data_IF_209082784782
#
_entry.id   IF_209082784782
#
_cell.length_a   1.000
_cell.length_b   1.000
_cell.length_c   1.000
_cell.angle_alpha   90.00
_cell.angle_beta   90.00
_cell.angle_gamma   90.00
#
_symmetry.space_group_name_H-M   'P 1'
#
loop_
_entity.id
_entity.type
_entity.pdbx_description
1 polymer ?
#
# COMPACT_ATOMS: atom_id res chain seq x y z
N UNK A 1 4.73 16.24 7.77
CA UNK A 1 6.38 15.25 7.61
C UNK A 1 6.42 14.02 6.39
N UNK A 2 7.63 13.78 6.09
CA UNK A 2 8.27 13.16 5.24
C UNK A 2 7.98 11.37 6.17
N UNK A 3 7.14 10.46 5.76
CA UNK A 3 7.48 9.27 6.09
C UNK A 3 7.46 7.93 5.21
N UNK A 4 8.31 7.17 5.64
CA UNK A 4 8.56 6.12 4.78
C UNK A 4 8.14 4.67 5.02
N UNK A 5 6.97 3.92 4.71
CA UNK A 5 6.87 3.43 4.48
C UNK A 5 7.11 1.76 4.19
N UNK A 6 6.92 0.77 5.21
CA UNK A 6 7.82 -0.57 4.52
C UNK A 6 6.94 -1.31 4.72
N UNK A 7 7.06 -2.21 3.95
CA UNK A 7 5.92 -3.57 3.83
C UNK A 7 6.94 -4.63 4.53
N UNK A 8 6.18 -5.39 5.24
CA UNK A 8 7.17 -6.71 5.46
C UNK A 8 6.13 -7.65 4.68
N UNK A 9 6.81 -8.78 4.10
CA UNK A 9 6.42 -9.60 3.58
C UNK A 9 6.09 -11.10 4.22
N UNK A 10 6.50 -11.59 5.44
CA UNK A 10 6.92 -12.46 6.28
C UNK A 10 5.27 -12.60 6.81
N UNK A 11 4.67 -13.74 6.16
CA UNK A 11 3.40 -14.21 7.18
C UNK A 11 3.38 -14.33 8.33
N UNK A 12 4.31 -14.61 9.29
CA UNK A 12 4.48 -14.44 10.89
C UNK A 12 4.34 -12.98 11.42
N UNK A 13 5.19 -11.91 10.34
CA UNK A 13 4.88 -10.57 11.12
C UNK A 13 4.33 -9.66 9.51
N UNK A 14 2.84 -9.97 9.89
CA UNK A 14 2.20 -9.37 8.08
C UNK A 14 1.99 -8.18 8.80
N UNK A 15 2.83 -6.72 8.64
CA UNK A 15 2.79 -5.51 9.24
C UNK A 15 3.35 -4.71 7.92
N UNK A 16 2.83 -3.09 8.06
CA UNK A 16 3.26 -2.13 6.82
C UNK A 16 3.64 -1.15 8.39
N UNK A 17 5.04 -0.53 7.96
CA UNK A 17 5.56 -0.14 8.98
C UNK A 17 5.86 1.76 8.22
N UNK A 18 5.22 2.60 9.53
CA UNK A 18 5.63 4.08 8.93
C UNK A 18 7.09 4.76 9.46
N UNK A 19 8.30 4.47 8.81
CA UNK A 19 9.32 5.30 9.54
C UNK A 19 9.17 6.65 9.42
N UNK A 20 9.43 7.91 9.98
CA UNK A 20 9.90 9.39 10.01
C UNK A 20 11.13 9.34 9.32
N UNK A 21 10.66 10.36 8.65
CA UNK A 21 12.30 10.42 7.74
C UNK A 21 12.47 12.05 8.37
N UNK A 22 14.28 12.02 8.92
CA UNK A 22 14.33 13.31 9.50
C UNK A 22 15.04 13.95 8.56
N UNK A 23 15.01 15.60 8.94
CA UNK A 23 16.36 16.26 7.76
C UNK A 23 17.27 15.95 7.49
N UNK A 24 18.15 14.88 8.00
CA UNK A 24 19.58 14.84 7.63
C UNK A 24 19.17 13.64 6.88
N UNK A 25 17.96 13.36 6.86
CA UNK A 25 17.91 11.90 5.42
C UNK A 25 17.39 10.79 6.45
N UNK A 26 18.18 10.75 8.25
CA UNK A 26 17.95 9.61 8.80
C UNK A 26 16.73 9.07 9.26
N UNK A 27 16.40 7.60 9.54
CA UNK A 27 15.17 7.38 9.75
C UNK A 27 14.60 7.62 11.11
N UNK A 28 13.58 7.91 11.60
CA UNK A 28 13.24 7.83 13.09
C UNK A 28 12.75 6.83 13.41
N UNK A 29 12.23 6.04 14.95
CA UNK A 29 11.35 4.93 15.25
C UNK A 29 10.15 4.65 14.05
N UNK A 30 10.08 3.19 13.89
CA UNK A 30 8.70 3.29 13.20
C UNK A 30 7.95 2.87 14.29
N UNK A 31 6.26 3.28 13.17
CA UNK A 31 4.98 2.79 13.72
C UNK A 31 4.33 1.42 13.09
N UNK A 32 3.52 0.80 13.90
CA UNK A 32 2.66 0.03 13.30
C UNK A 32 2.09 0.96 12.42
N UNK A 33 1.77 0.67 10.85
CA UNK A 33 0.68 1.30 10.23
C UNK A 33 -0.47 0.44 9.91
N UNK A 34 -0.15 -0.76 9.94
CA UNK A 34 -1.35 -1.64 9.29
C UNK A 34 -0.61 -3.29 9.62
N UNK A 35 -1.63 -3.55 10.53
CA UNK A 35 -1.49 -4.93 10.57
C UNK A 35 -2.41 -6.09 10.14
N UNK A 36 -2.19 -6.87 9.08
CA UNK A 36 -3.17 -7.54 8.83
C UNK A 36 -3.63 -8.97 9.74
N UNK A 37 -3.01 -9.31 10.43
CA UNK A 37 -3.26 -10.11 11.35
C UNK A 37 -4.15 -9.84 12.83
N UNK A 38 -4.43 -8.58 12.58
CA UNK A 38 -5.56 -8.10 13.60
C UNK A 38 -6.48 -6.98 12.89
N UNK A 39 -7.02 -7.80 11.98
CA UNK A 39 -7.56 -6.88 10.75
C UNK A 39 -8.79 -8.22 10.36
N UNK A 40 -9.80 -8.82 10.74
CA UNK A 40 -10.65 -10.47 10.48
C UNK A 40 -11.20 -9.42 8.53
N UNK A 41 -11.29 -8.39 8.36
CA UNK A 41 -11.73 -7.54 6.82
C UNK A 41 -10.72 -8.73 6.15
N UNK A 42 -9.15 -8.82 6.00
CA UNK A 42 -8.28 -9.09 5.51
C UNK A 42 -7.87 -10.44 5.72
N UNK A 43 -7.03 -11.63 4.78
CA UNK A 43 -6.24 -12.24 4.80
C UNK A 43 -5.17 -11.71 5.78
N UNK A 44 -4.15 -12.84 6.70
CA UNK A 44 -3.24 -12.62 7.15
C UNK A 44 -2.18 -12.90 6.49
N UNK A 45 -1.68 -12.01 5.69
CA UNK A 45 -0.70 -12.14 4.63
C UNK A 45 0.51 -10.58 4.62
N UNK A 46 1.22 -11.02 4.52
CA UNK A 46 2.69 -9.95 4.44
C UNK A 46 2.16 -9.29 3.46
N UNK A 47 2.72 -8.12 3.13
CA UNK A 47 2.55 -7.11 1.97
C UNK A 47 3.70 -7.08 0.79
N UNK A 48 3.22 -6.36 -0.77
CA UNK A 48 4.18 -6.40 -1.43
C UNK A 48 4.72 -5.37 -2.09
N UNK A 49 4.43 -5.11 -3.05
CA UNK A 49 4.74 -3.76 -3.54
C UNK A 49 3.65 -2.53 -2.93
N UNK A 50 4.21 -0.88 -3.01
CA UNK A 50 3.43 -0.18 -2.39
C UNK A 50 2.87 0.83 -3.11
N UNK A 51 2.33 2.38 -3.24
CA UNK A 51 2.61 3.44 -3.65
C UNK A 51 1.38 4.09 -2.84
N UNK A 52 1.28 5.75 -3.19
CA UNK A 52 0.93 6.63 -1.95
C UNK A 52 0.39 7.34 -3.06
N UNK A 53 -0.85 8.13 -2.80
CA UNK A 53 -1.99 9.44 -3.38
C UNK A 53 -1.31 10.75 -2.76
N UNK A 54 -1.56 11.60 -3.48
CA UNK A 54 -1.79 12.56 -3.45
C UNK A 54 -2.68 13.24 -2.04
N UNK A 55 -3.10 12.83 -1.59
CA UNK A 55 -3.86 12.38 -0.60
C UNK A 55 -3.06 11.73 0.77
N UNK A 56 -2.25 11.13 0.59
CA UNK A 56 -1.49 10.51 1.49
C UNK A 56 -2.38 9.26 1.69
N UNK A 57 -3.48 8.34 1.06
CA UNK A 57 -3.81 7.22 0.95
C UNK A 57 -2.57 6.36 0.27
N UNK A 58 -2.38 5.10 1.36
CA UNK A 58 -1.31 4.29 0.94
C UNK A 58 -2.00 3.10 0.17
N UNK A 59 -1.66 2.61 -1.22
CA UNK A 59 -2.44 1.70 -1.70
C UNK A 59 -1.38 0.51 -1.98
N UNK A 60 -1.64 -0.69 -0.61
CA UNK A 60 -0.67 -1.45 -0.54
C UNK A 60 -1.23 -3.32 -1.00
N UNK A 61 -0.16 -3.72 -1.47
CA UNK A 61 -0.67 -4.82 -2.48
C UNK A 61 -0.20 -6.10 -0.83
N UNK A 62 -0.88 -7.01 -1.19
CA UNK A 62 -1.02 -8.28 -0.24
C UNK A 62 -2.12 -8.22 0.64
N UNK A 63 -2.37 -9.25 1.77
CA UNK A 63 -3.43 -9.69 2.29
C UNK A 63 -4.71 -9.66 1.53
N UNK A 64 -4.55 -9.79 0.25
CA UNK A 64 -5.99 -10.37 -0.33
C UNK A 64 -6.54 -9.59 -1.69
N UNK A 65 -5.26 -8.61 -1.84
CA UNK A 65 -5.85 -7.68 -3.07
C UNK A 65 -4.91 -6.17 -3.05
N UNK A 66 -5.15 -5.18 -3.29
CA UNK A 66 -4.74 -4.00 -3.35
C UNK A 66 -5.45 -3.53 -1.84
N UNK A 67 -5.15 -3.58 -0.78
CA UNK A 67 -5.36 -2.79 0.37
C UNK A 67 -5.64 -1.00 0.31
N UNK A 68 -6.66 -0.19 0.34
CA UNK A 68 -7.19 1.37 0.39
C UNK A 68 -6.74 2.20 1.88
N UNK A 69 -5.66 1.88 2.28
CA UNK A 69 -5.44 2.40 3.81
C UNK A 69 -5.30 4.24 3.98
N UNK A 70 -5.87 4.88 4.75
CA UNK A 70 -5.89 6.19 4.89
C UNK A 70 -4.63 6.52 6.08
N UNK A 71 -4.50 7.69 5.66
CA UNK A 71 -2.78 8.64 6.02
C UNK A 71 -2.58 7.73 7.69
N UNK A 72 -3.69 7.43 8.45
CA UNK A 72 -3.67 6.90 9.47
C UNK A 72 -3.85 5.27 9.90
N UNK A 73 -3.63 4.85 8.46
CA UNK A 73 -3.63 3.26 8.35
C UNK A 73 -4.90 2.84 8.67
N UNK A 74 -6.07 3.56 8.73
CA UNK A 74 -7.56 2.57 8.58
C UNK A 74 -7.52 1.82 7.05
N UNK A 75 -8.12 0.73 7.16
CA UNK A 75 -8.60 0.11 6.05
C UNK A 75 -10.04 1.10 5.30
N UNK A 76 -9.89 1.74 4.75
CA UNK A 76 -10.91 2.56 3.42
C UNK A 76 -11.55 1.34 2.64
N UNK A 77 -11.03 0.77 2.10
CA UNK A 77 -11.17 -0.28 0.87
C UNK A 77 -10.33 -1.16 0.62
N UNK A 78 -10.52 -2.52 -0.36
CA UNK A 78 -9.92 -3.31 -0.78
C UNK A 78 -10.30 -3.39 -2.29
N UNK A 79 -8.97 -3.14 -3.48
CA UNK A 79 -9.42 -3.94 -5.00
C UNK A 79 -8.92 -5.03 -4.79
N UNK A 80 -9.81 -5.66 -5.28
CA UNK A 80 -9.47 -7.83 -6.03
C UNK A 80 -9.99 -7.89 -7.55
N UNK A 81 -8.81 -8.56 -7.77
CA UNK A 81 -8.88 -9.21 -9.25
C UNK A 81 -9.55 -10.67 -9.35
N UNK A 82 -9.48 -11.29 -8.08
CA UNK A 82 -9.33 -12.47 -8.13
C UNK A 82 -7.99 -13.57 -8.46
N UNK A 83 -7.05 -12.36 -8.54
CA UNK A 83 -5.81 -13.09 -8.54
C UNK A 83 -4.66 -12.43 -7.29
N UNK A 84 -3.43 -12.94 -7.39
CA UNK A 84 -2.53 -12.67 -6.27
C UNK A 84 -2.00 -11.05 -6.90
N UNK A 85 -2.14 -10.02 -6.22
CA UNK A 85 -1.70 -8.98 -6.60
C UNK A 85 -0.02 -8.55 -5.96
N UNK A 86 0.86 -8.72 -6.96
CA UNK A 86 2.21 -8.43 -6.37
C UNK A 86 2.87 -7.01 -6.17
N UNK A 87 2.70 -5.80 -7.23
CA UNK A 87 2.70 -4.74 -7.27
C UNK A 87 1.44 -3.68 -7.96
N UNK A 88 1.70 -2.41 -7.46
CA UNK A 88 0.66 -1.91 -8.57
C UNK A 88 1.99 -0.06 -8.54
N UNK A 89 1.37 1.00 -9.50
CA UNK A 89 2.03 1.85 -10.31
C UNK A 89 1.14 3.15 -10.90
N UNK A 90 1.49 4.06 -10.42
CA UNK A 90 0.34 5.24 -10.89
C UNK A 90 1.34 5.16 -12.78
N UNK A 91 0.14 5.91 -13.44
CA UNK A 91 0.39 6.24 -14.61
C UNK A 91 -0.40 7.52 -14.74
N UNK A 92 0.44 7.69 -16.84
CA UNK A 92 -0.77 8.03 -17.37
C UNK A 92 -0.45 9.95 -16.91
N UNK A 93 -1.74 10.97 -16.49
CA UNK A 93 -1.90 11.59 -15.96
C UNK A 93 -1.89 11.64 -14.26
N UNK A 94 -1.45 10.66 -13.46
CA UNK A 94 -1.53 10.08 -12.25
C UNK A 94 -2.23 9.68 -11.09
N UNK A 95 -3.63 9.47 -12.40
CA UNK A 95 -5.15 8.99 -11.87
C UNK A 95 -5.77 7.45 -12.56
N UNK A 96 -4.64 6.99 -12.86
CA UNK A 96 -4.79 5.22 -13.87
C UNK A 96 -3.67 4.47 -12.24
N UNK A 97 -4.00 3.64 -12.35
CA UNK A 97 -3.32 2.37 -11.03
C UNK A 97 -3.08 1.54 -11.99
N UNK A 98 -2.18 1.30 -12.26
CA UNK A 98 -1.65 -0.34 -12.71
C UNK A 98 -1.26 -1.29 -11.76
N UNK A 99 -1.64 -2.35 -11.99
CA UNK A 99 -1.33 -3.67 -11.49
C UNK A 99 -0.84 -5.05 -11.60
N UNK A 100 0.12 -5.23 -11.44
CA UNK A 100 0.42 -6.60 -12.07
C UNK A 100 -0.58 -7.88 -11.14
N UNK A 101 -1.28 -8.35 -11.68
CA UNK A 101 -1.65 -9.34 -11.17
C UNK A 101 -1.76 -10.86 -11.63
N UNK A 102 -0.95 -11.68 -11.19
CA UNK A 102 -0.72 -12.84 -11.41
C UNK A 102 -0.45 -12.72 -12.98
N UNK A 103 -0.46 -13.48 -13.73
CA UNK A 103 -0.16 -13.45 -14.93
C UNK A 103 -0.75 -11.92 -15.86
N UNK A 104 -1.39 -10.81 -15.70
CA UNK A 104 -2.32 -9.94 -16.10
C UNK A 104 -1.88 -8.61 -15.90
N UNK A 105 -1.72 -7.86 -16.21
CA UNK A 105 -1.20 -6.46 -16.07
C UNK A 105 -3.03 -5.43 -16.12
N UNK A 106 -3.31 -5.46 -14.84
CA UNK A 106 -4.56 -4.59 -14.75
C UNK A 106 -4.62 -3.07 -14.75
N UNK A 107 -5.18 -2.27 -15.35
CA UNK A 107 -5.39 -0.83 -14.85
C UNK A 107 -6.64 -0.22 -13.99
N UNK A 108 -6.93 0.72 -13.32
CA UNK A 108 -8.02 0.78 -13.08
C UNK A 108 -8.24 2.25 -13.16
N UNK A 109 -8.89 3.21 -13.58
CA UNK A 109 -9.13 4.52 -13.26
C UNK A 109 -9.69 5.33 -12.49
N UNK A 110 -8.99 5.99 -11.31
CA UNK A 110 -9.56 6.17 -10.36
C UNK A 110 -9.56 7.46 -10.17
N UNK A 111 -10.23 7.81 -8.69
CA UNK A 111 -10.57 9.60 -8.23
C UNK A 111 -9.71 10.18 -7.74
N UNK A 112 -8.39 9.94 -7.80
CA UNK A 112 -7.22 10.61 -6.78
C UNK A 112 -6.29 10.34 -8.24
N UNK A 113 -4.97 11.22 -7.59
CA UNK A 113 -3.76 10.60 -8.34
C UNK A 113 -2.86 10.28 -7.35
N UNK A 114 -1.68 9.55 -7.85
CA UNK A 114 -0.15 9.07 -7.31
C UNK A 114 0.82 10.27 -6.73
N UNK A 115 0.99 10.41 -5.61
CA UNK A 115 2.13 11.13 -5.14
C UNK A 115 3.36 11.19 -6.32
N UNK A 116 3.29 12.12 -6.60
CA UNK A 116 4.18 12.92 -7.69
C UNK A 116 4.02 13.25 -9.00
N UNK A 117 2.53 13.28 -9.46
CA UNK A 117 2.07 13.64 -10.84
C UNK A 117 1.48 14.80 -10.59
#
# INVERSE_FOLDING_TARGET
HNLLYVANSDSSDPVWRAFPVKEDGNLGDPEVFFDSSKDDRVPRSGGDGLKVDTKGNVFATGAGGVLILSPKGELLGRLVTGESIANVAWGNDGSTLYLTSDMYLCRIQTKTKGAGF
#
